data_IF_261757625217
#
_entry.id   IF_261757625217
#
_cell.length_a   1.000
_cell.length_b   1.000
_cell.length_c   1.000
_cell.angle_alpha   90.00
_cell.angle_beta   90.00
_cell.angle_gamma   90.00
#
_symmetry.space_group_name_H-M   'P 1'
#
loop_
_entity.id
_entity.type
_entity.pdbx_description
1 polymer ?
#
# COMPACT_ATOMS: atom_id res chain seq x y z
N UNK A 1 12.31 -28.66 -14.27
CA UNK A 1 12.83 -27.92 -15.45
C UNK A 1 11.23 -27.51 -16.37
N UNK A 2 11.25 -25.87 -15.85
CA UNK A 2 9.57 -25.92 -16.78
C UNK A 2 10.22 -25.82 -18.43
N UNK A 3 9.34 -25.95 -19.11
CA UNK A 3 9.19 -25.36 -20.66
C UNK A 3 9.41 -24.63 -21.30
N UNK A 4 10.41 -24.36 -21.80
CA UNK A 4 10.27 -22.90 -22.27
C UNK A 4 9.53 -21.78 -22.60
N UNK A 5 9.79 -20.66 -22.13
CA UNK A 5 8.79 -19.57 -22.18
C UNK A 5 7.88 -18.76 -21.14
N UNK A 6 7.88 -19.24 -20.16
CA UNK A 6 7.16 -18.65 -19.36
C UNK A 6 7.55 -18.81 -18.03
N UNK A 7 8.02 -17.52 -17.28
CA UNK A 7 8.23 -17.55 -15.94
C UNK A 7 7.77 -18.14 -14.74
N UNK A 8 8.34 -18.90 -13.79
CA UNK A 8 7.05 -19.61 -12.87
C UNK A 8 6.20 -18.80 -12.30
N UNK A 9 4.97 -18.81 -12.62
CA UNK A 9 3.83 -18.30 -12.13
C UNK A 9 4.24 -17.46 -10.48
N UNK A 10 4.47 -16.30 -10.64
CA UNK A 10 5.30 -15.56 -9.23
C UNK A 10 3.85 -16.46 -8.30
N UNK A 11 4.03 -16.78 -7.17
CA UNK A 11 2.96 -17.17 -6.60
C UNK A 11 1.83 -16.48 -5.95
N UNK A 12 0.60 -16.32 -5.93
CA UNK A 12 0.02 -15.36 -5.53
C UNK A 12 0.45 -14.85 -3.79
N UNK A 13 0.62 -15.58 -3.24
CA UNK A 13 0.99 -15.22 -1.72
C UNK A 13 2.58 -14.61 -1.91
N UNK A 14 3.09 -14.70 -2.34
CA UNK A 14 4.54 -13.79 -2.63
C UNK A 14 4.42 -12.74 -2.70
N UNK A 15 3.63 -12.39 -3.78
CA UNK A 15 2.81 -11.31 -4.46
C UNK A 15 2.29 -10.51 -3.21
N UNK A 16 1.09 -10.97 -2.93
CA UNK A 16 0.51 -10.44 -1.95
C UNK A 16 1.37 -9.78 -0.45
N UNK A 17 2.47 -10.84 0.14
CA UNK A 17 3.45 -10.57 0.79
C UNK A 17 4.14 -9.52 0.62
N UNK A 18 4.99 -9.19 -0.97
CA UNK A 18 5.61 -8.15 -1.68
C UNK A 18 4.48 -6.82 -1.54
N UNK A 19 3.42 -7.22 -1.99
CA UNK A 19 2.75 -5.93 -1.74
C UNK A 19 2.69 -4.89 -0.31
N UNK A 20 1.99 -6.34 0.54
CA UNK A 20 1.81 -5.55 1.83
C UNK A 20 3.13 -4.59 2.49
N UNK A 21 4.72 -5.69 2.04
CA UNK A 21 5.77 -4.36 2.33
C UNK A 21 5.70 -3.15 1.99
N UNK A 22 5.67 -3.30 0.73
CA UNK A 22 5.89 -1.73 -0.41
C UNK A 22 4.77 -0.81 0.89
N UNK A 23 3.30 -1.40 0.83
CA UNK A 23 2.20 -0.37 1.41
C UNK A 23 2.60 0.09 2.74
N UNK A 24 3.82 -0.50 3.71
CA UNK A 24 4.66 -0.31 4.68
C UNK A 24 5.47 0.48 4.24
N UNK A 25 6.19 0.22 3.92
CA UNK A 25 7.76 1.21 3.45
C UNK A 25 7.22 2.36 2.41
N UNK A 26 6.67 2.57 1.34
CA UNK A 26 5.91 3.57 0.84
C UNK A 26 4.92 4.41 2.11
N UNK A 27 4.15 4.05 2.52
CA UNK A 27 3.38 4.77 3.73
C UNK A 27 4.14 5.26 4.46
N UNK A 28 5.80 4.81 5.06
CA UNK A 28 6.70 4.88 6.04
C UNK A 28 7.05 6.29 5.81
N UNK A 29 7.85 5.50 4.08
CA UNK A 29 8.56 7.26 3.47
C UNK A 29 7.72 8.51 2.84
N UNK A 30 6.59 8.13 2.52
CA UNK A 30 5.65 9.45 2.55
C UNK A 30 5.50 9.93 3.67
N UNK A 31 5.27 9.37 4.55
CA UNK A 31 4.38 9.64 5.95
C UNK A 31 5.82 10.71 6.59
N UNK A 32 7.03 9.58 6.74
CA UNK A 32 8.03 10.93 6.90
C UNK A 32 8.70 11.95 6.34
N UNK A 33 8.43 11.67 5.19
CA UNK A 33 8.59 13.45 4.19
C UNK A 33 7.46 14.39 4.43
N UNK A 34 6.24 13.82 4.83
CA UNK A 34 5.02 14.82 4.92
C UNK A 34 5.23 15.42 6.55
N UNK A 35 5.56 14.68 7.20
CA UNK A 35 5.68 14.99 8.61
C UNK A 35 7.29 15.99 8.74
N UNK A 36 8.18 16.02 7.87
CA UNK A 36 9.37 17.08 8.22
C UNK A 36 8.83 18.13 7.21
N UNK A 37 8.15 18.03 6.07
CA UNK A 37 7.60 19.48 5.68
C UNK A 37 6.34 20.14 6.49
N UNK A 38 5.99 19.57 7.55
CA UNK A 38 5.14 19.60 8.76
C UNK A 38 5.81 20.43 10.00
N UNK A 39 6.73 19.79 10.09
CA UNK A 39 7.61 20.68 11.03
C UNK A 39 8.40 21.62 10.45
N UNK A 40 9.08 21.19 8.87
CA UNK A 40 9.33 22.64 8.69
C UNK A 40 8.39 24.01 8.12
N UNK A 41 7.37 23.86 7.81
CA UNK A 41 6.12 24.69 7.84
C UNK A 41 6.09 25.30 9.75
N UNK A 42 6.08 24.75 10.12
CA UNK A 42 5.99 25.35 11.95
C UNK A 42 7.04 25.94 11.74
N UNK A 43 8.06 25.49 11.32
CA UNK A 43 9.52 26.10 11.63
C UNK A 43 10.23 27.90 10.59
N UNK A 44 9.47 27.74 9.20
CA UNK A 44 9.66 28.61 8.06
C UNK A 44 8.39 28.92 7.61
N UNK A 45 8.44 29.96 8.15
CA UNK A 45 6.85 30.76 7.15
C UNK A 45 6.58 31.20 5.80
N UNK A 46 7.25 30.39 5.04
CA UNK A 46 7.33 30.52 3.83
C UNK A 46 7.35 29.31 2.54
N UNK A 47 6.56 28.61 2.57
CA UNK A 47 6.25 27.42 1.70
C UNK A 47 4.49 27.46 1.62
N UNK A 48 3.77 28.19 -0.04
CA UNK A 48 2.81 28.32 -0.03
C UNK A 48 2.02 27.10 -0.33
N UNK A 49 1.74 26.02 0.84
CA UNK A 49 1.20 24.69 0.61
C UNK A 49 0.44 25.09 1.61
N UNK A 50 -0.99 24.89 1.65
CA UNK A 50 -2.11 24.64 2.77
C UNK A 50 -1.95 23.70 3.65
N UNK A 51 -1.89 24.38 5.15
CA UNK A 51 -1.69 23.06 5.91
C UNK A 51 -2.42 22.16 5.88
N UNK A 52 -4.17 21.86 5.49
CA UNK A 52 -4.64 20.97 5.37
C UNK A 52 -4.33 19.81 4.44
N UNK A 53 -3.64 20.20 3.45
CA UNK A 53 -3.23 19.19 2.28
C UNK A 53 -2.18 18.58 2.98
N UNK A 54 -1.11 18.95 4.12
CA UNK A 54 -0.13 18.33 4.56
C UNK A 54 -1.02 17.19 5.46
N UNK A 55 -1.86 17.71 6.49
CA UNK A 55 -2.49 16.90 7.72
C UNK A 55 -3.40 15.79 6.91
N UNK A 56 -3.97 16.07 5.56
CA UNK A 56 -4.68 14.87 4.56
C UNK A 56 -3.24 13.87 4.57
N UNK A 57 -2.68 14.22 3.86
CA UNK A 57 -1.26 13.39 3.00
C UNK A 57 -1.21 12.51 4.12
N UNK A 58 -0.75 12.69 5.47
CA UNK A 58 -0.55 12.48 6.63
C UNK A 58 -1.04 10.92 7.06
N UNK A 59 -2.66 11.49 6.75
CA UNK A 59 -3.68 10.44 7.45
C UNK A 59 -3.17 9.80 6.32
N UNK A 60 -3.70 9.84 5.00
CA UNK A 60 -3.44 9.01 3.97
C UNK A 60 -2.18 7.77 3.91
N UNK A 61 -0.83 8.49 4.35
CA UNK A 61 -0.17 8.00 4.11
C UNK A 61 0.03 6.78 5.98
N UNK A 62 -0.58 6.83 6.90
CA UNK A 62 -0.72 6.10 8.11
C UNK A 62 -2.14 5.33 7.66
N UNK A 63 -2.70 5.49 7.03
CA UNK A 63 -4.12 4.34 6.21
C UNK A 63 -3.18 3.62 5.17
N UNK A 64 -1.96 3.82 4.72
CA UNK A 64 -1.53 3.09 3.71
C UNK A 64 -0.53 1.62 4.56
N UNK A 65 -0.07 2.51 5.59
CA UNK A 65 1.10 1.70 6.73
C UNK A 65 -0.09 0.68 7.23
N UNK A 66 -1.33 1.03 7.91
CA UNK A 66 -2.38 0.07 8.19
C UNK A 66 -2.76 -0.91 7.31
N UNK A 67 -2.72 -0.76 6.21
CA UNK A 67 -3.29 -1.47 4.84
C UNK A 67 -2.08 -2.41 4.42
N UNK A 68 -0.68 -2.24 4.23
CA UNK A 68 0.22 -3.10 4.43
C UNK A 68 0.28 -4.37 6.02
N UNK A 69 -0.17 -3.52 6.53
CA UNK A 69 -0.27 -4.43 7.84
C UNK A 69 -0.99 -5.51 8.39
N UNK A 70 -2.13 -4.91 8.05
CA UNK A 70 -3.79 -5.97 8.00
C UNK A 70 -3.45 -6.45 6.58
N UNK A 71 -2.76 -6.43 5.82
CA UNK A 71 -2.47 -7.36 4.54
C UNK A 71 -1.88 -8.04 4.86
N UNK A 72 -0.71 -7.67 5.34
CA UNK A 72 0.35 -8.73 5.81
C UNK A 72 -0.39 -9.62 7.00
N UNK A 73 -0.79 -9.04 7.97
CA UNK A 73 -1.09 -10.35 9.15
C UNK A 73 -2.56 -11.15 8.72
N UNK A 74 -3.32 -10.75 8.08
CA UNK A 74 -4.26 -11.23 7.00
C UNK A 74 -3.62 -12.38 6.35
N UNK A 75 -2.52 -12.70 5.25
CA UNK A 75 -1.81 -13.65 4.99
C UNK A 75 -1.15 -14.73 5.63
N UNK A 76 -0.38 -14.36 6.90
CA UNK A 76 0.60 -14.48 7.66
C UNK A 76 -0.15 -15.51 8.48
N UNK A 77 -1.24 -14.94 9.16
CA UNK A 77 -2.25 -15.41 9.94
C UNK A 77 -3.78 -16.24 9.51
N UNK A 78 -3.77 -16.17 7.99
CA UNK A 78 -4.90 -16.27 7.53
C UNK A 78 -6.25 -15.85 8.16
N UNK A 79 -6.35 -14.58 8.56
CA UNK A 79 -7.17 -13.81 8.60
C UNK A 79 -8.19 -13.10 7.52
N UNK A 80 -9.30 -13.82 7.01
CA UNK A 80 -9.90 -13.32 6.08
C UNK A 80 -10.24 -11.78 6.57
N UNK A 81 -10.68 -11.59 8.05
CA UNK A 81 -11.24 -9.93 7.96
C UNK A 81 -10.23 -8.80 7.94
N UNK A 82 -8.90 -9.55 8.48
CA UNK A 82 -7.62 -8.66 8.42
C UNK A 82 -7.46 -8.64 6.94
N UNK A 83 -7.41 -9.26 6.50
CA UNK A 83 -6.93 -9.40 5.20
C UNK A 83 -8.09 -8.53 3.92
N UNK A 84 -9.18 -8.78 4.15
CA UNK A 84 -9.89 -7.62 3.78
C UNK A 84 -10.05 -6.57 3.93
N UNK A 85 -9.65 -6.04 5.60
CA UNK A 85 -9.49 -5.20 5.61
C UNK A 85 -8.15 -3.81 5.23
N UNK A 86 -7.57 -4.67 4.98
CA UNK A 86 -6.43 -4.37 4.47
C UNK A 86 -6.68 -4.00 2.53
N UNK A 87 -6.70 -5.19 2.17
CA UNK A 87 -7.20 -4.82 1.10
C UNK A 87 -8.43 -3.79 0.41
N UNK A 88 -9.11 -3.36 1.44
CA UNK A 88 -9.91 -2.89 1.19
C UNK A 88 -9.59 -1.06 1.32
N UNK A 89 -8.11 -1.03 2.37
CA UNK A 89 -7.59 0.58 3.19
C UNK A 89 -6.53 0.57 2.10
N UNK A 90 -6.21 -0.35 0.95
CA UNK A 90 -5.24 -0.62 0.65
C UNK A 90 -5.73 0.46 -1.15
N UNK A 91 -6.89 0.69 -1.72
CA UNK A 91 -7.51 1.40 -2.26
C UNK A 91 -7.31 2.88 -2.16
N UNK A 92 -7.79 2.92 -0.92
CA UNK A 92 -7.63 4.45 -0.59
C UNK A 92 -6.33 5.35 -1.65
N UNK A 93 -5.17 5.12 -1.22
CA UNK A 93 -3.97 5.71 -1.56
C UNK A 93 -3.87 5.75 -3.03
N UNK A 94 -4.30 4.61 -3.53
CA UNK A 94 -4.17 5.13 -5.96
C UNK A 94 -4.95 6.10 -6.04
N UNK A 95 -6.20 6.43 -4.96
CA UNK A 95 -7.11 7.07 -5.57
C UNK A 95 -7.35 8.37 -5.45
N UNK A 96 -6.56 8.41 -4.01
CA UNK A 96 -5.91 9.87 -4.07
C UNK A 96 -4.38 10.49 -4.62
N UNK A 97 -3.82 9.13 -5.07
CA UNK A 97 -2.94 9.60 -5.92
C UNK A 97 -3.21 9.06 -7.28
N UNK A 98 -4.02 9.22 -7.80
CA UNK A 98 -4.10 8.97 -8.87
C UNK A 98 -3.30 9.54 -10.20
N UNK A 99 -2.97 10.18 -10.41
CA UNK A 99 -1.57 11.64 -11.23
C UNK A 99 -0.43 10.70 -11.15
N UNK A 100 -0.07 9.67 -9.83
CA UNK A 100 1.08 9.06 -9.69
C UNK A 100 1.03 7.93 -10.30
N UNK A 101 1.48 7.49 -11.60
CA UNK A 101 1.62 6.50 -12.45
C UNK A 101 1.73 4.91 -11.72
N UNK A 102 2.93 5.24 -11.55
CA UNK A 102 3.91 3.92 -10.64
C UNK A 102 3.08 3.75 -9.37
N UNK A 103 2.59 4.04 -8.03
CA UNK A 103 1.62 3.92 -7.11
C UNK A 103 0.66 3.04 -7.78
N UNK A 104 -0.45 3.36 -9.30
CA UNK A 104 -1.37 3.09 -9.29
C UNK A 104 -0.60 1.49 -10.07
N UNK A 105 -0.14 1.38 -10.79
CA UNK A 105 0.46 0.16 -11.55
C UNK A 105 0.46 -0.72 -11.11
N UNK A 106 1.69 -0.63 -9.66
CA UNK A 106 1.23 -1.32 -8.47
C UNK A 106 0.52 -2.31 -7.87
N UNK A 107 0.06 -0.85 -7.46
CA UNK A 107 -1.45 -1.69 -6.98
C UNK A 107 -2.18 -2.41 -8.07
N UNK A 108 -2.48 -2.13 -9.38
CA UNK A 108 -3.43 -2.99 -10.31
C UNK A 108 -3.13 -4.75 -10.27
N UNK A 109 -1.52 -4.08 -10.52
CA UNK A 109 -0.52 -5.80 -10.80
C UNK A 109 -1.15 -6.59 -9.00
N UNK A 110 -1.14 -5.93 -8.49
CA UNK A 110 -1.13 -6.82 -6.79
C UNK A 110 -2.47 -7.10 -6.84
N UNK A 111 -3.62 -6.03 -7.03
CA UNK A 111 -4.82 -6.40 -6.57
C UNK A 111 -5.21 -7.46 -7.22
N UNK A 112 -5.14 -7.86 -8.62
CA UNK A 112 -5.14 -9.02 -9.92
C UNK A 112 -4.95 -10.15 -8.93
N UNK A 113 -3.69 -10.18 -8.25
CA UNK A 113 -3.23 -11.36 -7.64
C UNK A 113 -3.42 -11.79 -6.23
N UNK A 114 -4.25 -10.85 -5.40
CA UNK A 114 -5.40 -11.31 -4.39
C UNK A 114 -6.28 -11.61 -4.27
N UNK A 115 -7.11 -11.56 -5.80
CA UNK A 115 -8.22 -12.11 -5.69
C UNK A 115 -8.18 -13.60 -5.77
N UNK A 116 -7.26 -13.87 -6.58
CA UNK A 116 -7.01 -15.60 -6.39
C UNK A 116 -6.16 -15.98 -5.06
N UNK A 117 -5.15 -14.91 -4.47
CA UNK A 117 -4.73 -15.45 -2.84
C UNK A 117 -5.90 -15.61 -2.14
N UNK A 118 -6.78 -14.86 -1.97
CA UNK A 118 -8.21 -14.84 -1.12
C UNK A 118 -8.65 -16.17 -1.21
N UNK A 119 -9.16 -16.77 -2.57
CA UNK A 119 -9.49 -18.10 -2.66
C UNK A 119 -8.65 -19.41 -2.22
N UNK A 120 -7.07 -19.12 -2.45
CA UNK A 120 -6.07 -20.48 -1.53
C UNK A 120 -6.30 -20.09 -0.49
N UNK A 121 -6.24 -18.87 0.72
CA UNK A 121 -6.31 -19.26 2.00
C UNK A 121 -7.82 -19.08 2.43
N UNK A 122 -8.56 -19.00 1.93
CA UNK A 122 -10.01 -19.14 2.43
C UNK A 122 -10.79 -19.52 1.65
N UNK A 123 -10.75 -21.04 1.41
CA UNK A 123 -11.73 -21.47 0.35
C UNK A 123 -13.32 -21.67 1.34
#
# INVERSE_FOLDING_TARGET
MCPDGSCPSIPARSCGISYSIYGIVMGAVCGLLELLFALDIISLESVNRPETYVYIQLVFAFSYILAGIFLLFGILKEQRPLFMAGKILSYIWPIANVFRIFPLVIHIISVCRLCPLRNELFP
#
